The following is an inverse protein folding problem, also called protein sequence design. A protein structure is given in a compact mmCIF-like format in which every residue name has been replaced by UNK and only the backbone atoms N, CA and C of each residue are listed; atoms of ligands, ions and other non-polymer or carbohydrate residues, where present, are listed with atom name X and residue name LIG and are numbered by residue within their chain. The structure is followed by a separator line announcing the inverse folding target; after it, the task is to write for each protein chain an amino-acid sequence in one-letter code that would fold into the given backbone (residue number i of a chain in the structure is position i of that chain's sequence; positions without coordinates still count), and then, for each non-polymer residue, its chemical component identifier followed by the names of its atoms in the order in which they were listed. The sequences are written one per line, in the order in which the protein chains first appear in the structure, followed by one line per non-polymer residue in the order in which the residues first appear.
data_IF_463805669429
#
_entry.id   IF_463805669429
#
_cell.length_a   1.000
_cell.length_b   1.000
_cell.length_c   1.000
_cell.angle_alpha   90.00
_cell.angle_beta   90.00
_cell.angle_gamma   90.00
#
_symmetry.space_group_name_H-M   'P 1'
#
loop_
_entity.id
_entity.type
_entity.pdbx_description
1 polymer ?
#
# COMPACT_ATOMS: atom_id res chain seq x y z
N UNK A 1 17.41 -34.64 5.52
CA UNK A 1 17.37 -33.29 6.52
C UNK A 1 15.85 -32.45 6.19
N UNK A 2 15.00 -32.63 7.24
CA UNK A 2 13.71 -32.19 7.38
C UNK A 2 13.90 -30.14 8.10
N UNK A 3 14.17 -29.58 7.15
CA UNK A 3 14.46 -28.13 7.05
C UNK A 3 12.74 -27.87 7.76
N UNK A 4 12.92 -27.56 9.20
CA UNK A 4 12.13 -26.90 9.65
C UNK A 4 11.12 -25.78 9.12
N UNK A 5 10.04 -25.81 8.86
CA UNK A 5 9.29 -24.87 7.81
C UNK A 5 8.87 -23.73 9.18
N UNK A 6 10.06 -23.06 10.21
CA UNK A 6 9.57 -22.01 10.61
C UNK A 6 9.37 -20.56 10.11
N UNK A 7 8.09 -20.74 9.23
CA UNK A 7 7.66 -18.99 8.58
C UNK A 7 6.98 -18.97 9.39
N UNK A 8 7.45 -18.30 10.43
CA UNK A 8 6.79 -17.35 11.51
C UNK A 8 6.15 -16.22 11.02
N UNK A 9 4.18 -16.81 11.47
CA UNK A 9 3.25 -15.57 11.05
C UNK A 9 3.19 -14.43 11.31
N UNK A 10 3.79 -13.74 10.57
CA UNK A 10 4.09 -12.34 10.53
C UNK A 10 2.81 -11.60 10.41
N UNK A 11 2.21 -10.64 11.29
CA UNK A 11 0.92 -9.73 11.18
C UNK A 11 0.50 -10.50 12.29
N UNK A 12 0.84 -11.57 12.94
CA UNK A 12 0.20 -12.40 14.64
C UNK A 12 0.90 -11.84 15.22
N UNK A 13 0.72 -11.64 16.21
CA UNK A 13 1.80 -11.83 17.67
C UNK A 13 1.81 -13.28 18.42
N UNK A 14 3.10 -13.60 18.25
CA UNK A 14 3.24 -14.56 19.01
C UNK A 14 4.56 -14.98 20.49
N UNK A 15 3.63 -14.56 21.66
CA UNK A 15 4.11 -14.13 22.75
C UNK A 15 4.59 -15.59 23.87
N UNK A 16 4.54 -16.51 23.12
CA UNK A 16 5.35 -17.72 23.42
C UNK A 16 7.20 -17.81 23.67
N UNK A 17 7.85 -17.79 24.74
CA UNK A 17 9.06 -17.74 24.74
C UNK A 17 9.57 -18.83 24.29
N UNK A 18 9.14 -19.97 24.20
CA UNK A 18 9.85 -21.09 23.44
C UNK A 18 9.52 -21.18 22.14
N UNK A 19 8.95 -20.16 21.58
CA UNK A 19 9.27 -19.70 19.90
C UNK A 19 10.37 -19.43 19.27
N UNK A 20 10.68 -19.99 18.28
CA UNK A 20 11.95 -20.02 18.05
C UNK A 20 12.47 -18.67 17.18
N UNK A 21 13.12 -18.35 17.07
CA UNK A 21 14.06 -17.33 16.33
C UNK A 21 13.65 -17.51 15.05
N UNK A 22 13.32 -16.59 14.46
CA UNK A 22 12.84 -16.30 12.77
C UNK A 22 14.79 -16.75 12.19
N UNK A 23 14.76 -17.67 11.45
CA UNK A 23 16.17 -17.86 11.07
C UNK A 23 16.43 -17.22 9.87
N UNK A 24 14.99 -16.44 8.99
CA UNK A 24 15.43 -15.78 7.67
C UNK A 24 14.49 -15.14 6.90
N UNK A 25 14.66 -13.87 6.38
CA UNK A 25 13.75 -13.15 5.81
C UNK A 25 12.99 -14.05 5.12
N UNK A 26 11.63 -13.72 4.42
CA UNK A 26 10.29 -14.41 3.55
C UNK A 26 11.04 -14.08 1.84
N UNK A 27 12.24 -14.20 1.24
CA UNK A 27 12.41 -14.06 0.07
C UNK A 27 11.47 -14.52 -0.98
N UNK A 28 10.15 -14.59 -1.07
CA UNK A 28 9.35 -15.00 -1.99
C UNK A 28 9.31 -13.66 -2.87
N UNK A 29 8.94 -14.28 -4.79
CA UNK A 29 9.13 -13.02 -5.57
C UNK A 29 7.38 -12.80 -5.29
N UNK A 30 7.03 -12.06 -5.73
CA UNK A 30 5.46 -11.53 -5.89
C UNK A 30 4.90 -10.98 -4.74
N UNK A 31 3.31 -10.48 -4.49
CA UNK A 31 3.03 -9.37 -3.84
C UNK A 31 3.12 -10.57 -2.32
N UNK A 32 3.06 -9.10 -0.95
CA UNK A 32 2.49 -10.28 0.01
C UNK A 32 1.35 -10.50 0.33
N UNK A 33 0.70 -11.01 0.97
CA UNK A 33 -0.47 -11.38 1.59
C UNK A 33 -0.26 -12.20 2.81
N UNK A 34 -1.80 -12.16 3.90
CA UNK A 34 -1.28 -12.92 4.72
C UNK A 34 -1.30 -14.28 4.89
N UNK A 35 -1.56 -15.16 3.61
CA UNK A 35 -1.33 -16.78 3.43
C UNK A 35 0.23 -17.33 3.39
N UNK A 36 1.08 -15.83 2.30
CA UNK A 36 2.52 -16.04 2.09
C UNK A 36 3.28 -15.45 3.22
N UNK A 37 2.96 -15.08 4.79
CA UNK A 37 3.45 -14.96 5.62
C UNK A 37 4.63 -13.07 5.11
N UNK A 38 4.02 -12.46 4.66
CA UNK A 38 4.07 -10.75 4.19
C UNK A 38 2.74 -10.14 4.03
N UNK A 39 2.21 -9.97 5.43
CA UNK A 39 0.93 -9.18 5.33
C UNK A 39 0.73 -7.91 4.54
N UNK A 40 0.21 -7.17 3.92
CA UNK A 40 1.02 -5.91 3.52
C UNK A 40 -0.13 -4.52 4.41
N UNK A 41 1.01 -3.42 4.64
CA UNK A 41 0.44 -2.41 5.18
C UNK A 41 -0.09 -1.53 4.26
N UNK A 42 -0.90 -0.82 4.34
CA UNK A 42 -1.94 0.22 3.61
C UNK A 42 -1.58 1.65 4.32
N UNK A 43 -1.77 2.66 3.75
CA UNK A 43 -1.49 3.92 4.25
C UNK A 43 -2.39 4.99 3.61
N UNK A 44 -2.62 5.80 3.85
CA UNK A 44 -3.07 6.93 3.50
C UNK A 44 -2.49 8.54 4.81
N UNK A 45 -2.39 9.30 4.36
CA UNK A 45 -1.60 10.78 4.25
C UNK A 45 -2.77 11.89 3.82
N UNK A 46 -3.61 12.61 4.54
CA UNK A 46 -4.10 13.78 4.44
C UNK A 46 -3.02 14.86 4.20
N UNK A 47 -2.37 15.55 2.69
CA UNK A 47 -1.73 16.36 2.26
C UNK A 47 -1.96 17.31 3.12
N UNK A 48 -2.83 18.44 3.47
CA UNK A 48 -3.19 19.39 3.92
C UNK A 48 -3.69 19.22 5.30
N UNK A 49 -4.09 18.12 6.05
CA UNK A 49 -4.06 17.78 7.57
C UNK A 49 -2.75 17.26 8.17
N UNK A 50 -2.45 16.83 7.33
CA UNK A 50 -0.87 15.66 8.09
C UNK A 50 -1.48 14.30 8.47
N UNK A 51 -2.55 14.25 8.60
CA UNK A 51 -3.26 12.89 9.46
C UNK A 51 -3.26 12.04 8.76
N UNK A 52 -2.60 10.48 9.31
CA UNK A 52 -2.30 9.42 8.44
C UNK A 52 -3.09 8.36 9.04
N UNK A 53 -3.53 7.38 8.11
CA UNK A 53 -4.25 6.27 8.64
C UNK A 53 -3.46 5.17 8.36
N UNK A 54 -3.18 4.18 8.63
CA UNK A 54 -2.17 2.53 9.01
C UNK A 54 -3.40 1.82 8.96
N UNK A 55 -2.99 0.48 8.34
CA UNK A 55 -3.85 -0.73 8.23
C UNK A 55 -3.04 -1.79 7.55
N UNK A 56 -2.80 -2.70 8.48
CA UNK A 56 -2.48 -3.96 8.35
C UNK A 56 -3.99 -5.20 7.30
N UNK A 57 -3.53 -5.31 6.12
CA UNK A 57 -4.69 -5.83 5.55
C UNK A 57 -4.30 -7.41 4.80
N UNK A 58 -5.69 -7.93 4.69
CA UNK A 58 -5.12 -9.33 4.55
C UNK A 58 -4.20 -9.66 2.58
N UNK A 59 -4.36 -8.70 2.14
CA UNK A 59 -4.60 -8.59 0.65
C UNK A 59 -4.68 -7.22 0.00
N UNK A 60 -3.69 -6.92 -1.16
CA UNK A 60 -4.21 -5.66 -1.83
C UNK A 60 -4.71 -5.47 -3.09
N UNK A 61 -5.72 -6.48 -3.03
CA UNK A 61 -7.07 -6.63 -4.35
C UNK A 61 -7.83 -5.15 -3.97
N UNK A 62 -8.32 -4.92 -4.95
CA UNK A 62 -9.18 -3.51 -5.38
C UNK A 62 -10.30 -3.29 -4.31
N UNK A 63 -11.02 -4.71 -3.75
CA UNK A 63 -12.01 -4.25 -2.79
C UNK A 63 -11.55 -4.04 -1.45
N UNK A 64 -10.20 -4.86 -1.32
CA UNK A 64 -9.68 -4.23 -0.09
C UNK A 64 -9.15 -3.23 0.69
N UNK A 65 -8.64 -2.63 -1.02
CA UNK A 65 -8.22 -0.83 -0.99
C UNK A 65 -8.93 0.62 -1.51
N UNK A 66 -10.01 -0.08 -2.29
CA UNK A 66 -11.15 0.66 -2.69
C UNK A 66 -12.04 0.69 -1.32
N UNK A 67 -12.10 0.01 0.28
CA UNK A 67 -12.97 -0.10 1.11
C UNK A 67 -11.97 0.86 2.33
N UNK A 68 -10.66 0.58 1.96
CA UNK A 68 -9.31 1.20 3.34
C UNK A 68 -9.49 2.52 2.55
N UNK A 69 -9.33 2.71 1.70
CA UNK A 69 -9.44 4.28 1.17
C UNK A 69 -10.95 5.20 1.56
N UNK A 70 -11.58 4.57 1.09
CA UNK A 70 -13.24 4.49 1.89
C UNK A 70 -13.84 5.18 2.54
N UNK A 71 -13.24 4.39 4.11
CA UNK A 71 -12.92 4.26 5.00
C UNK A 71 -11.99 5.49 5.99
N UNK A 72 -11.10 6.05 5.28
CA UNK A 72 -9.91 6.99 5.78
C UNK A 72 -10.08 7.88 5.57
N UNK A 73 -10.94 8.28 4.20
CA UNK A 73 -10.83 9.53 3.72
C UNK A 73 -12.56 9.94 3.51
N UNK A 74 -12.52 11.92 3.06
CA UNK A 74 -14.28 11.68 2.39
C UNK A 74 -14.11 11.62 1.37
N UNK A 75 -15.66 11.67 0.58
CA UNK A 75 -16.15 10.72 -0.23
C UNK A 75 -15.58 11.61 -1.73
N UNK A 76 -15.37 12.62 -1.89
CA UNK A 76 -15.04 13.76 -2.81
C UNK A 76 -13.38 14.27 -2.33
N UNK A 77 -12.93 13.26 -2.19
CA UNK A 77 -11.05 13.59 -1.76
C UNK A 77 -10.71 13.14 -3.09
N UNK A 78 -9.45 14.10 -3.25
CA UNK A 78 -8.58 13.53 -4.40
C UNK A 78 -7.51 12.72 -3.81
N UNK A 79 -7.38 11.77 -4.94
CA UNK A 79 -6.21 10.57 -4.12
C UNK A 79 -5.08 10.45 -5.20
N UNK A 80 -3.97 10.11 -4.66
CA UNK A 80 -2.88 9.97 -5.59
C UNK A 80 -1.86 8.60 -5.06
N UNK A 81 -1.63 8.15 -6.28
CA UNK A 81 -1.25 6.41 -6.11
C UNK A 81 -0.22 6.18 -7.13
N UNK A 82 0.73 4.81 -6.74
CA UNK A 82 1.50 4.47 -7.63
C UNK A 82 1.64 3.80 -8.97
N UNK A 83 0.08 4.17 -9.42
CA UNK A 83 -0.25 3.45 -10.64
C UNK A 83 -1.20 1.49 -10.32
N UNK A 84 -0.84 1.35 -9.29
CA UNK A 84 -1.37 0.02 -8.62
C UNK A 84 -2.92 -0.54 -9.40
N UNK A 85 -3.13 -1.44 -9.65
CA UNK A 85 -4.24 -1.89 -10.71
C UNK A 85 -5.15 -1.72 -9.72
N UNK A 86 -5.13 -2.38 -8.25
CA UNK A 86 -6.04 -2.45 -7.22
C UNK A 86 -6.78 -1.28 -6.85
N UNK A 87 -6.36 0.19 -7.19
CA UNK A 87 -6.92 1.44 -7.08
C UNK A 87 -7.56 1.75 -8.41
N UNK A 88 -7.82 1.01 -9.35
CA UNK A 88 -8.67 1.06 -10.67
C UNK A 88 -9.96 1.72 -10.87
N UNK A 89 -10.74 1.19 -9.21
CA UNK A 89 -12.07 1.77 -9.26
C UNK A 89 -12.19 2.79 -8.62
N UNK A 90 -11.29 3.84 -7.71
CA UNK A 90 -11.64 4.70 -6.84
C UNK A 90 -12.12 5.91 -7.36
N UNK A 91 -12.50 5.98 -9.16
CA UNK A 91 -13.03 6.39 -9.45
C UNK A 91 -14.68 6.63 -9.96
N UNK A 92 -14.56 5.66 -9.60
CA UNK A 92 -16.87 4.53 -9.51
C UNK A 92 -16.55 5.22 -8.23
N UNK A 93 -16.06 4.89 -7.26
CA UNK A 93 -16.48 5.59 -5.89
C UNK A 93 -16.46 7.05 -5.31
N UNK A 94 -16.70 7.88 -6.19
CA UNK A 94 -16.90 9.24 -6.05
C UNK A 94 -15.72 10.03 -6.04
N UNK A 95 -14.51 9.46 -5.85
CA UNK A 95 -13.02 9.71 -5.83
C UNK A 95 -12.53 10.41 -7.11
N UNK A 96 -12.11 11.78 -6.97
CA UNK A 96 -10.88 12.12 -7.30
C UNK A 96 -9.86 10.91 -7.62
N UNK A 97 -9.10 10.64 -8.59
CA UNK A 97 -8.23 9.63 -8.47
C UNK A 97 -7.16 10.54 -9.65
N UNK A 98 -5.65 10.18 -9.37
CA UNK A 98 -4.66 10.82 -10.06
C UNK A 98 -3.16 9.54 -9.90
N UNK A 99 -2.23 9.17 -10.80
CA UNK A 99 -0.99 8.99 -10.52
C UNK A 99 -0.08 9.07 -11.48
N UNK A 100 1.49 8.79 -10.75
CA UNK A 100 2.55 8.91 -11.90
C UNK A 100 2.81 7.72 -12.22
N UNK A 101 3.51 8.41 -13.68
CA UNK A 101 3.94 6.76 -14.56
C UNK A 101 5.17 6.05 -13.93
N UNK A 102 4.87 4.90 -13.20
CA UNK A 102 5.77 4.20 -12.87
C UNK A 102 6.89 3.69 -13.85
N UNK A 103 6.00 2.97 -14.94
CA UNK A 103 7.04 2.73 -16.56
C UNK A 103 8.80 2.79 -16.67
N UNK A 104 9.33 1.75 -16.54
CA UNK A 104 10.92 2.10 -16.80
C UNK A 104 11.04 2.45 -18.20
N UNK A 105 11.57 3.44 -17.95
CA UNK A 105 11.88 4.36 -19.47
C UNK A 105 11.13 5.75 -19.77
N UNK A 106 10.11 5.50 -18.61
CA UNK A 106 8.76 6.67 -18.83
C UNK A 106 8.11 7.07 -17.55
N UNK A 107 9.32 6.95 -16.47
CA UNK A 107 9.15 7.28 -15.04
C UNK A 107 8.98 8.54 -14.86
N UNK A 108 7.67 8.62 -14.16
CA UNK A 108 7.36 10.56 -13.56
C UNK A 108 7.08 10.33 -12.13
N UNK A 109 8.28 11.43 -11.79
CA UNK A 109 8.35 11.39 -10.17
C UNK A 109 6.93 12.42 -9.58
N UNK A 110 6.47 13.55 -10.09
CA UNK A 110 5.55 14.32 -9.87
C UNK A 110 5.01 14.54 -11.23
N UNK A 111 3.64 15.62 -11.01
CA UNK A 111 2.71 15.47 -12.63
C UNK A 111 2.48 17.25 -11.89
N UNK A 112 2.43 17.69 -12.99
CA UNK A 112 2.34 19.59 -12.68
C UNK A 112 0.44 19.57 -14.04
N UNK A 113 -0.41 19.10 -13.32
CA UNK A 113 -1.54 18.71 -14.13
C UNK A 113 -2.04 20.01 -14.51
N UNK A 114 -2.18 21.21 -14.16
CA UNK A 114 -2.44 22.85 -14.68
C UNK A 114 -1.56 23.25 -14.92
N UNK A 115 -0.21 23.33 -15.17
CA UNK A 115 1.15 23.64 -15.81
C UNK A 115 1.06 25.83 -14.83
N UNK A 116 0.77 25.67 -13.59
CA UNK A 116 0.78 26.43 -12.58
C UNK A 116 2.49 26.10 -12.56
N UNK A 117 3.72 25.39 -12.10
CA UNK A 117 4.46 25.11 -11.79
C UNK A 117 4.94 24.68 -10.54
N UNK A 118 3.42 24.06 -9.74
CA UNK A 118 3.34 22.83 -8.47
C UNK A 118 3.52 21.86 -9.18
N UNK A 119 3.85 21.22 -8.43
CA UNK A 119 3.36 19.67 -9.13
C UNK A 119 2.76 18.66 -8.40
N UNK A 120 1.13 18.67 -8.10
CA UNK A 120 0.21 18.35 -6.98
C UNK A 120 0.79 17.08 -7.18
N UNK A 121 0.27 16.24 -8.07
CA UNK A 121 0.98 14.49 -8.44
C UNK A 121 1.95 14.11 -7.93
N UNK A 122 1.72 13.35 -7.05
CA UNK A 122 3.15 12.42 -6.20
C UNK A 122 2.75 11.44 -5.38
N UNK A 123 3.31 10.22 -4.70
CA UNK A 123 3.46 9.13 -3.96
C UNK A 123 3.96 9.26 -2.71
N UNK A 124 5.01 9.86 -2.99
CA UNK A 124 6.69 9.91 -2.20
C UNK A 124 6.35 9.66 -0.69
N UNK A 125 5.20 10.12 -0.38
CA UNK A 125 5.27 10.40 1.57
C UNK A 125 4.89 8.93 2.35
N UNK A 126 4.28 7.66 1.11
CA UNK A 126 3.97 6.99 1.74
C UNK A 126 4.73 5.71 1.13
N UNK A 127 5.93 6.08 0.16
CA UNK A 127 6.88 5.11 -0.33
C UNK A 127 7.69 4.19 0.85
N UNK A 128 8.14 3.13 0.40
CA UNK A 128 8.74 2.58 1.71
C UNK A 128 9.44 1.41 1.42
#
# INVERSE_FOLDING_TARGET
MKCSRTRGKKGICHPDPDDPPRRRANKQRGHGNFDNDRPPVVGVVGRGSGAVALAVVGRTDQETLTSFVGSSTVAEAMVYTDEWKGYARLAQNNRGHATVNHTPGQREWARDDDGDGIREVHDNTLEG
#
